data_IF_469109834530
#
_entry.id   IF_469109834530
#
_cell.length_a   1.000
_cell.length_b   1.000
_cell.length_c   1.000
_cell.angle_alpha   90.00
_cell.angle_beta   90.00
_cell.angle_gamma   90.00
#
_symmetry.space_group_name_H-M   'P 1'
#
loop_
_entity.id
_entity.type
_entity.pdbx_description
1 polymer ?
#
# COMPACT_ATOMS: atom_id res chain seq x y z
N UNK A 1 2.10 13.72 -9.51
CA UNK A 1 1.14 14.08 -8.72
C UNK A 1 0.15 13.11 -8.06
N UNK A 2 -0.18 12.73 -9.05
CA UNK A 2 -1.67 11.41 -8.97
C UNK A 2 -1.20 10.49 -8.42
N UNK A 3 -0.42 9.64 -8.33
CA UNK A 3 0.48 8.43 -8.09
C UNK A 3 0.89 8.39 -6.72
N UNK A 4 1.68 9.54 -6.15
CA UNK A 4 1.80 9.71 -4.95
C UNK A 4 0.51 9.91 -3.81
N UNK A 5 -0.49 10.60 -4.44
CA UNK A 5 -2.10 10.39 -3.38
C UNK A 5 -2.40 9.23 -3.49
N UNK A 6 -2.43 8.46 -4.65
CA UNK A 6 -3.21 7.21 -4.63
C UNK A 6 -2.20 6.14 -4.13
N UNK A 7 -1.01 6.24 -4.09
CA UNK A 7 -0.13 5.44 -3.15
C UNK A 7 -0.70 5.81 -1.42
N UNK A 8 -0.55 7.20 -1.56
CA UNK A 8 -0.74 7.59 0.00
C UNK A 8 -2.22 6.83 0.54
N UNK A 9 -3.47 7.01 -0.21
CA UNK A 9 -4.51 6.55 -0.18
C UNK A 9 -4.73 5.16 -0.28
N UNK A 10 -3.66 4.47 -0.61
CA UNK A 10 -3.69 2.76 -0.44
C UNK A 10 -3.51 2.67 0.83
N UNK A 11 -2.32 3.40 1.35
CA UNK A 11 -1.69 3.21 2.71
C UNK A 11 -3.13 3.29 3.57
N UNK A 12 -3.08 4.10 3.27
CA UNK A 12 -4.66 4.61 4.89
C UNK A 12 -5.81 3.46 4.36
N UNK A 13 -5.87 3.15 3.18
CA UNK A 13 -7.38 2.14 3.24
C UNK A 13 -6.56 0.36 3.74
N UNK A 14 -5.72 0.37 3.76
CA UNK A 14 -4.98 -0.80 4.22
C UNK A 14 -4.48 -0.55 5.32
N UNK A 15 -4.58 0.35 6.49
CA UNK A 15 -4.23 0.81 8.17
C UNK A 15 -5.72 1.14 8.20
N UNK A 16 -7.12 1.30 7.36
CA UNK A 16 -8.51 0.69 7.97
C UNK A 16 -8.54 -0.64 7.56
N UNK A 17 -8.21 -1.40 7.28
CA UNK A 17 -8.35 -2.88 7.27
C UNK A 17 -8.39 -3.23 8.71
N UNK A 18 -9.55 -4.33 8.58
CA UNK A 18 -9.49 -5.05 10.41
C UNK A 18 -8.36 -5.60 10.17
N UNK A 19 -7.87 -6.06 11.65
CA UNK A 19 -6.11 -6.38 11.77
C UNK A 19 -5.91 -7.84 11.15
N UNK A 20 -7.16 -8.98 11.46
CA UNK A 20 -6.89 -10.49 10.40
C UNK A 20 -6.73 -10.32 8.82
N UNK A 21 -7.50 -9.43 8.58
CA UNK A 21 -7.19 -8.95 6.76
C UNK A 21 -6.27 -8.21 6.22
N UNK A 22 -6.22 -7.17 7.16
CA UNK A 22 -5.14 -6.48 6.61
C UNK A 22 -3.59 -7.22 7.08
N UNK A 23 -3.61 -8.28 8.06
CA UNK A 23 -2.16 -9.06 8.52
C UNK A 23 -2.20 -9.99 6.96
N UNK A 24 -3.21 -10.70 6.25
CA UNK A 24 -3.11 -11.49 5.60
C UNK A 24 -2.55 -10.74 4.26
N UNK A 25 -3.27 -9.48 3.94
CA UNK A 25 -3.09 -8.69 2.74
C UNK A 25 -1.41 -8.38 2.82
N UNK A 26 -0.93 -7.79 4.13
CA UNK A 26 0.49 -7.10 3.79
C UNK A 26 1.14 -8.56 3.73
N UNK A 27 1.05 -9.71 4.17
CA UNK A 27 2.21 -10.83 4.38
C UNK A 27 1.93 -11.27 2.90
N UNK A 28 0.93 -11.16 1.69
CA UNK A 28 0.87 -11.25 0.55
C UNK A 28 2.23 -10.55 -0.38
N UNK A 29 1.31 -9.14 -0.12
CA UNK A 29 1.76 -8.22 -0.88
C UNK A 29 3.15 -8.39 -0.27
N UNK A 30 3.63 -8.51 0.90
CA UNK A 30 5.81 -8.63 1.03
C UNK A 30 5.99 -9.82 0.11
N UNK A 31 5.60 -10.83 -0.15
CA UNK A 31 5.82 -11.91 -0.54
C UNK A 31 6.09 -11.91 -2.44
N UNK A 32 4.95 -10.44 -3.03
CA UNK A 32 5.13 -10.48 -4.45
C UNK A 32 5.87 -9.53 -4.48
N UNK A 33 6.30 -8.29 -3.65
CA UNK A 33 7.40 -7.31 -3.89
C UNK A 33 8.75 -8.28 -3.83
N UNK A 34 9.00 -9.06 -2.91
CA UNK A 34 10.19 -9.84 -3.05
C UNK A 34 10.27 -10.58 -4.32
N UNK A 35 9.46 -11.07 -4.98
CA UNK A 35 9.16 -11.73 -6.39
C UNK A 35 9.83 -10.98 -7.23
N UNK A 36 9.18 -9.45 -7.40
CA UNK A 36 9.07 -9.02 -8.42
C UNK A 36 10.41 -8.28 -8.10
N UNK A 37 10.78 -7.51 -7.51
CA UNK A 37 12.11 -7.84 -7.16
C UNK A 37 13.54 -8.64 -7.81
N UNK A 38 13.14 -9.79 -8.08
CA UNK A 38 13.45 -10.86 -8.67
C UNK A 38 13.19 -11.57 -9.57
N UNK A 39 12.74 -10.65 -10.56
CA UNK A 39 11.82 -11.45 -11.84
C UNK A 39 12.54 -10.27 -13.01
N UNK A 40 13.37 -10.72 -13.59
CA UNK A 40 13.89 -10.29 -14.86
C UNK A 40 12.63 -9.42 -15.93
N UNK A 41 11.60 -10.11 -16.10
CA UNK A 41 10.48 -10.05 -17.00
C UNK A 41 9.28 -10.00 -16.13
N UNK A 42 8.64 -9.23 -16.53
CA UNK A 42 6.79 -9.63 -16.45
C UNK A 42 6.34 -11.39 -16.59
N UNK A 43 6.95 -11.75 -17.78
CA UNK A 43 6.99 -13.18 -17.60
C UNK A 43 7.45 -14.32 -16.75
N UNK A 44 8.52 -13.87 -16.63
CA UNK A 44 9.42 -14.04 -15.07
C UNK A 44 8.60 -14.09 -14.19
N UNK A 45 7.92 -12.73 -13.64
CA UNK A 45 7.35 -12.76 -12.32
C UNK A 45 6.14 -13.29 -12.43
N UNK A 46 5.16 -13.95 -13.19
CA UNK A 46 4.18 -14.65 -13.34
C UNK A 46 4.60 -16.51 -12.95
N UNK A 47 5.70 -16.32 -13.40
CA UNK A 47 6.28 -17.92 -13.15
C UNK A 47 6.52 -18.30 -11.97
N UNK A 48 7.60 -17.02 -11.17
CA UNK A 48 7.57 -16.94 -10.32
C UNK A 48 6.62 -17.05 -8.81
N UNK A 49 5.26 -16.40 -8.87
CA UNK A 49 4.08 -16.39 -8.58
C UNK A 49 3.46 -17.62 -8.74
N UNK A 50 3.33 -17.91 -9.82
CA UNK A 50 2.80 -19.92 -9.68
C UNK A 50 3.81 -20.68 -9.30
N UNK A 51 4.76 -20.87 -8.94
CA UNK A 51 5.92 -21.37 -8.57
C UNK A 51 5.69 -21.21 -7.07
N UNK A 52 5.67 -20.15 -6.46
CA UNK A 52 5.93 -20.26 -4.92
C UNK A 52 4.35 -20.09 -4.24
N UNK A 53 3.87 -19.32 -5.06
CA UNK A 53 1.99 -18.94 -4.61
C UNK A 53 2.02 -18.43 -3.62
N UNK A 54 1.88 -17.06 -3.61
CA UNK A 54 2.04 -16.16 -2.22
C UNK A 54 0.75 -17.00 -1.21
N UNK A 55 -0.04 -16.93 -2.21
CA UNK A 55 -1.80 -17.70 -1.39
C UNK A 55 -1.38 -18.79 -1.04
N UNK A 56 -0.70 -19.93 -1.03
CA UNK A 56 -0.42 -21.07 -0.14
C UNK A 56 0.48 -21.18 0.61
N UNK A 57 1.23 -19.51 0.41
CA UNK A 57 2.16 -19.25 1.61
C UNK A 57 1.54 -19.21 2.81
N UNK A 58 0.55 -17.94 2.44
CA UNK A 58 -0.06 -17.27 4.02
C UNK A 58 -1.18 -18.72 4.12
N UNK A 59 -1.74 -18.88 3.69
CA UNK A 59 -2.84 -20.52 3.94
C UNK A 59 -2.42 -21.19 5.13
N UNK A 60 -0.99 -21.51 4.35
CA UNK A 60 0.08 -22.09 5.63
C UNK A 60 0.26 -21.42 7.14
N UNK A 61 0.77 -19.72 6.74
CA UNK A 61 0.87 -18.86 8.17
C UNK A 61 -0.19 -18.76 8.73
N UNK A 62 -1.13 -19.36 8.40
CA UNK A 62 -2.81 -18.26 9.11
C UNK A 62 -3.11 -19.24 9.54
N UNK A 63 -2.97 -20.78 9.20
CA UNK A 63 -3.92 -21.45 9.30
C UNK A 63 -5.24 -21.73 8.95
N UNK A 64 -5.36 -21.17 8.01
CA UNK A 64 -6.79 -20.70 6.80
C UNK A 64 -6.90 -21.47 5.25
N UNK A 65 -7.95 -22.07 4.61
CA UNK A 65 -7.83 -23.04 3.57
C UNK A 65 -7.29 -21.64 2.82
N UNK A 66 -6.63 -22.38 1.44
CA UNK A 66 -6.37 -21.66 0.09
C UNK A 66 -7.53 -20.66 -0.35
N UNK A 67 -8.47 -21.58 -0.21
CA UNK A 67 -10.10 -20.24 -0.99
C UNK A 67 -10.10 -19.12 -0.06
N UNK A 68 -10.17 -19.70 1.62
CA UNK A 68 -10.21 -17.90 2.88
C UNK A 68 -9.47 -17.34 1.87
N UNK A 69 -7.74 -17.71 2.27
CA UNK A 69 -7.30 -16.46 1.58
C UNK A 69 -7.41 -15.50 -0.30
N UNK A 70 -7.79 -16.11 -0.65
CA UNK A 70 -7.65 -15.71 -1.72
C UNK A 70 -9.32 -15.15 -1.90
N UNK A 71 -10.00 -15.27 -1.55
CA UNK A 71 -11.08 -14.74 -1.12
C UNK A 71 -11.10 -13.10 -0.73
N UNK A 72 -10.11 -13.35 0.59
CA UNK A 72 -10.15 -12.67 1.49
C UNK A 72 -9.08 -10.80 0.43
N UNK A 73 -8.20 -11.72 -0.44
CA UNK A 73 -7.37 -11.02 -1.31
C UNK A 73 -8.36 -10.05 -2.09
N UNK A 74 -9.09 -11.39 -2.55
CA UNK A 74 -9.68 -10.63 -4.20
C UNK A 74 -10.81 -9.47 -3.32
N UNK A 75 -11.64 -9.61 -2.59
CA UNK A 75 -12.18 -9.03 -1.70
C UNK A 75 -11.48 -7.50 -1.05
N UNK A 76 -10.27 -7.31 -0.51
CA UNK A 76 -10.08 -6.22 -0.14
C UNK A 76 -8.91 -5.57 -1.54
N UNK A 77 -8.72 -6.12 -2.74
CA UNK A 77 -8.51 -5.71 -4.06
C UNK A 77 -9.53 -4.91 -4.40
N UNK A 78 -10.71 -5.57 -4.66
CA UNK A 78 -12.01 -5.11 -4.98
C UNK A 78 -12.58 -3.82 -4.53
N UNK A 79 -12.82 -3.32 -2.98
CA UNK A 79 -13.00 -2.58 -2.54
C UNK A 79 -11.88 -1.31 -2.35
N UNK A 80 -10.89 -1.93 -2.67
CA UNK A 80 -9.75 -0.51 -2.59
C UNK A 80 -10.00 -0.14 -3.90
N UNK A 81 -10.31 -0.83 -5.23
CA UNK A 81 -10.14 -0.37 -6.14
C UNK A 81 -11.36 0.67 -6.07
N UNK A 82 -12.36 0.34 -5.46
CA UNK A 82 -13.54 1.37 -5.06
C UNK A 82 -13.25 2.57 -4.64
N UNK A 83 -12.71 2.19 -3.20
CA UNK A 83 -12.30 3.32 -2.31
C UNK A 83 -11.47 4.36 -2.58
N UNK A 84 -10.12 3.64 -2.93
CA UNK A 84 -8.72 4.61 -3.11
C UNK A 84 -9.21 5.89 -3.91
N UNK A 85 -9.95 5.65 -5.41
CA UNK A 85 -9.90 6.93 -6.01
C UNK A 85 -10.57 8.04 -5.13
N UNK A 86 -11.76 7.94 -4.50
CA UNK A 86 -12.67 8.62 -3.21
C UNK A 86 -11.21 8.79 -2.45
N UNK A 87 -10.97 8.80 -1.91
CA UNK A 87 -9.52 8.39 -0.77
C UNK A 87 -9.02 9.74 -1.36
N UNK A 88 -8.38 9.55 -2.25
CA UNK A 88 -7.06 9.72 -3.31
C UNK A 88 -7.45 11.65 -3.91
N UNK A 89 -8.43 12.07 -4.15
CA UNK A 89 -9.69 12.78 -4.43
C UNK A 89 -9.68 14.03 -2.92
N UNK A 90 -9.95 13.34 -2.16
CA UNK A 90 -10.14 14.49 -0.78
C UNK A 90 -9.22 14.33 0.42
N UNK A 91 -7.97 13.76 -0.65
CA UNK A 91 -6.35 14.28 0.07
C UNK A 91 -6.20 15.65 -0.88
N UNK A 92 -5.81 17.07 0.37
CA UNK A 92 -5.37 18.00 0.09
C UNK A 92 -3.93 17.65 0.53
N UNK A 93 -3.10 19.13 -0.51
CA UNK A 93 -1.84 18.72 -0.23
C UNK A 93 -1.47 20.15 -0.05
N UNK A 94 -1.48 20.11 1.89
CA UNK A 94 -1.42 21.55 2.62
C UNK A 94 0.23 21.97 2.70
N UNK A 95 0.74 23.12 2.22
CA UNK A 95 1.80 23.61 2.32
C UNK A 95 2.45 23.65 3.56
N UNK A 96 3.36 22.71 4.17
CA UNK A 96 3.63 23.08 5.65
C UNK A 96 5.02 24.36 6.59
N UNK A 97 5.44 24.25 5.18
CA UNK A 97 7.02 24.68 4.90
C UNK A 97 7.36 25.76 6.25
N UNK A 98 6.34 26.92 6.18
CA UNK A 98 6.60 27.80 7.46
C UNK A 98 6.36 27.59 8.47
N UNK A 99 5.52 26.44 8.99
CA UNK A 99 5.40 25.95 10.24
C UNK A 99 6.24 24.85 10.73
N UNK A 100 7.17 23.96 9.65
CA UNK A 100 8.06 23.59 10.01
C UNK A 100 9.39 24.40 10.37
N UNK A 101 9.57 25.35 9.35
CA UNK A 101 10.71 26.55 10.04
C UNK A 101 10.67 27.40 11.33
N UNK A 102 9.26 27.47 11.73
CA UNK A 102 9.33 28.51 13.00
C UNK A 102 9.00 27.52 13.94
N UNK A 103 8.90 26.11 14.20
CA UNK A 103 9.15 25.19 15.19
C UNK A 103 11.14 24.81 15.14
N UNK A 104 11.68 24.57 14.16
CA UNK A 104 12.74 24.69 13.83
C UNK A 104 13.33 23.08 13.60
N UNK A 105 11.66 22.42 13.43
CA UNK A 105 11.94 21.11 12.65
C UNK A 105 12.29 20.88 10.89
N UNK A 106 12.56 22.03 10.33
CA UNK A 106 13.37 21.94 9.30
C UNK A 106 14.39 22.86 9.21
N UNK A 107 15.86 22.65 8.24
CA UNK A 107 16.41 23.62 7.79
C UNK A 107 15.89 24.50 7.14
N UNK A 108 16.90 25.83 7.07
CA UNK A 108 16.14 26.88 6.30
C UNK A 108 16.86 26.82 5.39
N UNK A 109 16.32 25.94 4.42
CA UNK A 109 16.79 26.03 2.70
C UNK A 109 15.40 26.67 2.19
N UNK A 110 16.03 27.82 1.69
CA UNK A 110 14.40 28.15 0.54
C UNK A 110 14.81 27.97 -0.93
N UNK A 111 15.29 26.74 -1.29
CA UNK A 111 15.09 25.70 -2.12
C UNK A 111 14.05 24.72 -1.67
N UNK A 112 13.91 24.41 -0.42
CA UNK A 112 13.06 22.99 -0.28
C UNK A 112 11.40 23.26 0.65
N UNK A 113 10.72 23.05 -0.02
CA UNK A 113 9.16 23.42 0.51
C UNK A 113 8.69 22.05 1.22
N UNK A 114 7.97 21.98 2.04
CA UNK A 114 7.57 21.31 2.86
C UNK A 114 5.77 21.00 2.50
N UNK A 115 5.34 19.57 2.37
CA UNK A 115 4.04 19.33 1.96
C UNK A 115 3.20 18.14 2.88
N UNK A 116 2.40 18.23 3.04
CA UNK A 116 1.65 17.37 4.26
C UNK A 116 0.18 16.82 2.86
N UNK A 117 0.21 15.76 2.78
CA UNK A 117 -0.93 15.28 2.39
C UNK A 117 -2.05 14.91 3.72
N UNK A 118 -2.99 15.24 3.56
CA UNK A 118 -3.98 15.77 4.92
C UNK A 118 -5.63 15.20 4.18
N UNK A 119 -6.15 14.24 5.79
CA UNK A 119 -7.88 14.02 5.33
C UNK A 119 -8.57 14.94 5.93
N UNK A 120 -9.03 15.60 5.40
CA UNK A 120 -10.06 16.68 6.33
C UNK A 120 -11.72 16.00 6.40
#
# INVERSE_FOLDING_TARGET
MSEARDQFARTLYIQSLSEPDRNVYQYIDRIEADLEELALTKNHYLQLLRRQSPIKQAAKHFNMSEKMVYDTVQRIEAEMADEVPELSERLELVEFTDVLKLNGLCEANEEKRYFVLNRF
#
